data_IF_190930202247
#
_entry.id   IF_190930202247
#
_cell.length_a   1.000
_cell.length_b   1.000
_cell.length_c   1.000
_cell.angle_alpha   90.00
_cell.angle_beta   90.00
_cell.angle_gamma   90.00
#
_symmetry.space_group_name_H-M   'P 1'
#
loop_
_entity.id
_entity.type
_entity.pdbx_description
1 polymer ?
#
# COMPACT_ATOMS: atom_id res chain seq x y z
N UNK A 1 -44.97 -38.17 40.45
CA UNK A 1 -46.01 -37.92 40.13
C UNK A 1 -44.89 -35.65 40.03
N UNK A 2 -46.03 -35.21 38.74
CA UNK A 2 -44.84 -33.94 38.23
C UNK A 2 -45.78 -32.75 39.26
N UNK A 3 -45.44 -31.84 38.78
CA UNK A 3 -44.79 -30.92 39.47
C UNK A 3 -45.24 -29.86 40.95
N UNK A 4 -44.34 -28.97 41.49
CA UNK A 4 -44.39 -27.62 41.10
C UNK A 4 -45.04 -26.66 41.25
N UNK A 5 -44.98 -25.42 41.85
CA UNK A 5 -43.69 -24.07 41.77
C UNK A 5 -43.95 -23.16 42.81
N UNK A 6 -42.65 -23.23 43.26
CA UNK A 6 -42.39 -21.87 44.24
C UNK A 6 -41.31 -20.96 43.05
N UNK A 7 -41.50 -19.70 43.59
CA UNK A 7 -41.36 -18.81 42.38
C UNK A 7 -41.71 -17.17 43.25
N UNK A 8 -41.01 -16.95 44.56
CA UNK A 8 -41.08 -15.09 45.37
C UNK A 8 -40.81 -14.60 44.06
N UNK A 9 -40.53 -13.40 44.23
CA UNK A 9 -40.21 -12.08 44.99
C UNK A 9 -40.95 -11.19 46.06
N UNK A 10 -40.03 -10.36 46.75
CA UNK A 10 -40.35 -9.71 47.76
C UNK A 10 -40.62 -8.31 47.69
N UNK A 11 -41.35 -7.95 48.25
CA UNK A 11 -41.80 -6.17 48.22
C UNK A 11 -40.67 -5.67 48.92
N UNK A 12 -40.14 -4.65 47.67
CA UNK A 12 -40.03 -3.05 48.80
C UNK A 12 -40.56 -2.11 49.00
N UNK A 13 -41.05 -1.80 50.03
CA UNK A 13 -41.66 -0.41 50.61
C UNK A 13 -41.00 0.11 51.86
N UNK A 14 -40.64 1.24 51.22
CA UNK A 14 -40.44 3.12 51.56
C UNK A 14 -39.86 3.20 53.16
N UNK A 15 -39.14 4.33 53.02
CA UNK A 15 -40.13 5.84 53.65
C UNK A 15 -38.68 6.97 54.37
N UNK A 16 -39.12 7.94 53.80
CA UNK A 16 -38.77 9.37 54.16
C UNK A 16 -37.45 9.62 55.11
N UNK A 17 -37.36 11.09 54.88
CA UNK A 17 -38.57 12.05 55.09
C UNK A 17 -38.33 13.59 54.14
N UNK A 18 -39.24 13.95 53.57
CA UNK A 18 -39.77 15.58 53.31
C UNK A 18 -39.01 16.38 53.72
N UNK A 19 -38.11 17.58 53.49
CA UNK A 19 -38.18 18.99 54.20
C UNK A 19 -38.82 19.48 52.86
N UNK A 20 -39.23 20.88 53.30
CA UNK A 20 -39.72 22.20 52.71
C UNK A 20 -38.90 23.33 51.99
N UNK A 21 -39.73 22.77 50.69
CA UNK A 21 -39.23 24.49 49.76
C UNK A 21 -38.10 25.18 49.65
N UNK A 22 -37.16 25.06 48.26
CA UNK A 22 -36.85 26.05 47.39
C UNK A 22 -37.32 26.22 46.33
N UNK A 23 -37.92 26.72 45.80
CA UNK A 23 -37.71 26.79 44.21
C UNK A 23 -36.91 27.26 43.54
N UNK A 24 -36.11 26.64 43.03
CA UNK A 24 -34.83 26.95 42.24
C UNK A 24 -34.79 26.51 41.21
N UNK A 25 -34.94 27.91 40.29
CA UNK A 25 -34.97 27.48 38.86
C UNK A 25 -33.30 26.69 38.45
N UNK A 26 -33.02 25.88 38.21
CA UNK A 26 -31.56 25.29 37.62
C UNK A 26 -31.53 25.52 36.64
N UNK A 27 -31.42 26.34 36.04
CA UNK A 27 -30.60 26.38 34.31
C UNK A 27 -29.32 25.31 34.56
N UNK A 28 -29.78 24.05 33.41
CA UNK A 28 -28.61 23.37 33.43
C UNK A 28 -27.63 23.95 32.38
N UNK A 29 -26.40 24.55 33.12
CA UNK A 29 -25.75 25.38 32.44
C UNK A 29 -24.84 23.70 31.92
N UNK A 30 -25.29 22.92 30.49
CA UNK A 30 -24.82 22.15 29.57
C UNK A 30 -23.71 22.46 29.03
N UNK A 31 -22.46 21.93 29.64
CA UNK A 31 -20.85 22.31 29.26
C UNK A 31 -21.07 21.11 28.15
N UNK A 32 -21.45 21.37 26.96
CA UNK A 32 -20.67 20.80 25.30
C UNK A 32 -19.14 20.83 25.84
N UNK A 33 -18.29 19.83 26.47
CA UNK A 33 -17.23 19.19 26.20
C UNK A 33 -16.93 18.91 24.66
N UNK A 34 -16.79 19.86 23.56
CA UNK A 34 -16.23 19.85 22.70
C UNK A 34 -14.75 19.33 22.75
N UNK A 35 -14.56 18.16 22.10
CA UNK A 35 -12.80 17.29 22.39
C UNK A 35 -12.91 17.94 21.10
N UNK A 36 -11.48 18.81 21.10
CA UNK A 36 -10.35 18.82 20.13
C UNK A 36 -10.45 18.28 18.87
N UNK A 37 -10.66 18.68 18.14
CA UNK A 37 -10.35 17.96 16.73
C UNK A 37 -9.30 17.63 17.39
N UNK A 38 -8.88 15.93 17.04
CA UNK A 38 -7.52 15.11 16.62
C UNK A 38 -6.98 15.15 15.89
N UNK A 39 -5.60 16.03 15.38
CA UNK A 39 -5.59 16.36 14.09
C UNK A 39 -4.79 14.79 14.00
N UNK A 40 -4.55 14.14 13.47
CA UNK A 40 -4.01 12.62 13.28
C UNK A 40 -3.02 13.60 12.87
N UNK A 41 -1.79 13.28 14.16
CA UNK A 41 -0.65 13.90 13.04
C UNK A 41 0.14 12.62 12.72
N UNK A 42 -0.02 12.66 11.13
CA UNK A 42 0.74 11.08 10.50
C UNK A 42 1.83 10.87 10.99
N UNK A 43 2.20 9.75 11.76
CA UNK A 43 2.83 9.06 12.54
C UNK A 43 4.31 8.94 11.66
N UNK A 44 5.27 9.79 11.92
CA UNK A 44 6.76 10.34 11.29
C UNK A 44 7.14 8.45 11.58
N UNK A 45 7.07 7.70 10.56
CA UNK A 45 7.57 6.41 10.19
C UNK A 45 8.45 6.22 9.46
N UNK A 46 9.16 5.55 9.04
CA UNK A 46 10.17 5.16 7.54
C UNK A 46 9.60 4.76 6.76
N UNK A 47 8.46 4.29 6.58
CA UNK A 47 7.49 4.39 5.10
C UNK A 47 6.84 5.91 5.02
N UNK A 48 6.37 6.29 5.98
CA UNK A 48 5.91 7.61 5.81
C UNK A 48 7.06 8.81 5.30
N UNK A 49 8.36 8.76 5.40
CA UNK A 49 9.43 9.50 4.89
C UNK A 49 9.54 9.23 3.81
N UNK A 50 9.84 7.50 3.68
CA UNK A 50 10.54 7.35 2.42
C UNK A 50 9.38 7.74 1.06
N UNK A 51 8.26 7.63 1.31
CA UNK A 51 7.15 8.65 0.41
C UNK A 51 7.30 9.95 0.22
N UNK A 52 8.01 10.41 1.20
CA UNK A 52 7.60 12.00 1.52
C UNK A 52 8.77 12.87 1.43
N UNK A 53 10.17 12.13 1.18
CA UNK A 53 11.32 12.80 1.33
C UNK A 53 11.95 12.44 -0.09
N UNK A 54 11.46 11.00 -0.87
CA UNK A 54 12.13 10.55 -1.79
C UNK A 54 11.73 11.22 -3.17
N UNK A 55 12.34 11.95 -4.21
CA UNK A 55 11.56 12.10 -5.24
C UNK A 55 11.67 11.08 -6.71
N UNK A 56 13.41 11.04 -6.16
CA UNK A 56 13.56 10.33 -7.42
C UNK A 56 14.46 9.15 -6.89
N UNK A 57 14.32 7.79 -7.37
CA UNK A 57 15.03 6.50 -7.60
C UNK A 57 15.34 5.76 -8.03
N UNK A 58 16.72 5.28 -8.28
CA UNK A 58 17.39 4.23 -9.38
C UNK A 58 17.56 3.08 -8.42
N UNK A 59 17.29 1.99 -9.03
CA UNK A 59 18.28 0.82 -8.19
C UNK A 59 18.27 -0.47 -9.11
N UNK A 60 19.13 -1.05 -9.08
CA UNK A 60 18.73 -2.58 -9.45
C UNK A 60 18.14 -3.91 -8.70
N UNK A 61 17.70 -4.07 -9.71
CA UNK A 61 16.55 -5.46 -8.63
C UNK A 61 16.87 -6.76 -9.41
N UNK A 62 16.53 -7.67 -8.20
CA UNK A 62 16.42 -9.67 -8.49
C UNK A 62 14.92 -9.56 -7.61
N UNK A 63 14.15 -10.11 -9.13
CA UNK A 63 12.50 -10.48 -9.33
C UNK A 63 12.56 -12.23 -8.42
N UNK A 64 11.70 -12.43 -7.53
CA UNK A 64 11.71 -14.28 -7.39
C UNK A 64 10.07 -14.37 -7.37
N UNK A 65 10.03 -15.46 -8.30
CA UNK A 65 8.87 -15.78 -7.60
C UNK A 65 8.40 -17.02 -7.60
N UNK A 66 7.59 -17.10 -6.71
CA UNK A 66 7.28 -18.45 -6.11
C UNK A 66 5.77 -18.60 -6.08
N UNK A 67 5.01 -20.42 -6.77
CA UNK A 67 3.67 -20.84 -6.60
C UNK A 67 3.23 -20.67 -5.13
N UNK A 68 1.92 -20.89 -5.14
CA UNK A 68 1.28 -21.74 -4.04
C UNK A 68 2.05 -22.38 -2.70
N UNK A 69 2.41 -23.10 -3.26
CA UNK A 69 3.43 -24.24 -2.51
C UNK A 69 4.61 -23.96 -1.72
N UNK A 70 4.91 -22.64 -2.23
CA UNK A 70 6.32 -22.25 -1.80
C UNK A 70 7.43 -22.68 -3.15
N UNK A 71 7.27 -22.91 -3.88
CA UNK A 71 7.91 -23.90 -5.20
C UNK A 71 8.69 -22.13 -5.87
N UNK A 72 10.46 -22.50 -6.10
CA UNK A 72 10.58 -21.41 -6.86
C UNK A 72 10.32 -21.52 -7.96
N UNK A 73 9.72 -21.06 -8.98
CA UNK A 73 9.74 -20.64 -10.65
C UNK A 73 10.36 -19.82 -11.47
N UNK A 74 10.50 -18.36 -11.08
CA UNK A 74 11.64 -17.95 -11.81
C UNK A 74 12.15 -16.45 -11.31
N UNK A 75 13.52 -16.87 -11.50
CA UNK A 75 14.35 -15.66 -11.26
C UNK A 75 14.02 -14.69 -12.57
N UNK A 76 14.34 -12.90 -11.92
CA UNK A 76 14.55 -11.70 -12.83
C UNK A 76 15.05 -11.16 -12.69
N UNK A 77 15.98 -10.25 -13.34
CA UNK A 77 17.33 -9.18 -12.89
C UNK A 77 16.97 -7.94 -14.12
N UNK A 78 16.98 -6.52 -13.05
CA UNK A 78 16.53 -5.52 -13.88
C UNK A 78 16.88 -4.30 -13.15
N UNK A 79 16.18 -3.03 -13.81
CA UNK A 79 16.54 -1.98 -13.31
C UNK A 79 15.16 -1.41 -12.96
N UNK A 80 15.15 -0.42 -12.01
CA UNK A 80 13.98 0.64 -11.59
C UNK A 80 14.05 1.81 -11.59
N UNK A 81 13.47 2.64 -12.39
CA UNK A 81 13.54 4.00 -12.18
C UNK A 81 12.44 4.88 -11.61
N UNK A 82 12.41 5.82 -10.85
CA UNK A 82 11.24 6.44 -10.24
C UNK A 82 11.46 8.06 -10.20
N UNK A 83 10.54 8.63 -10.75
CA UNK A 83 10.07 9.86 -10.43
C UNK A 83 9.25 10.16 -9.97
N UNK A 84 8.46 10.73 -8.57
CA UNK A 84 7.35 11.17 -8.53
C UNK A 84 6.86 12.45 -8.77
N UNK A 85 5.33 12.66 -8.67
CA UNK A 85 4.73 11.66 -8.90
C UNK A 85 4.65 10.54 -9.84
N UNK A 86 3.96 9.56 -9.66
CA UNK A 86 3.87 8.68 -10.51
C UNK A 86 4.14 8.15 -11.96
N UNK A 87 5.45 8.29 -12.03
CA UNK A 87 6.02 8.08 -12.97
C UNK A 87 7.18 6.63 -12.84
N UNK A 88 7.91 5.73 -12.94
CA UNK A 88 8.68 5.12 -13.13
C UNK A 88 8.81 4.44 -14.25
N UNK A 89 9.74 3.64 -14.45
CA UNK A 89 10.20 2.39 -15.30
C UNK A 89 11.22 1.42 -15.20
N UNK A 90 10.46 0.00 -15.39
CA UNK A 90 10.84 -1.34 -14.92
C UNK A 90 11.73 -1.25 -16.22
N UNK A 91 13.36 -1.78 -16.36
CA UNK A 91 13.52 -2.31 -17.44
C UNK A 91 14.26 -4.12 -16.73
N UNK A 92 13.18 -5.23 -17.07
CA UNK A 92 13.51 -6.89 -17.24
C UNK A 92 14.82 -6.73 -18.00
N UNK A 93 15.87 -7.22 -17.90
CA UNK A 93 17.18 -7.79 -18.13
C UNK A 93 17.21 -9.19 -18.82
N UNK A 94 17.07 -9.97 -17.63
CA UNK A 94 17.06 -11.42 -17.71
C UNK A 94 15.87 -11.67 -17.08
N UNK A 95 15.07 -13.55 -17.32
CA UNK A 95 15.85 -13.65 -18.76
C UNK A 95 14.85 -13.28 -19.85
N UNK A 96 13.74 -12.73 -19.45
CA UNK A 96 13.14 -12.16 -21.22
C UNK A 96 13.06 -10.74 -21.08
N UNK A 97 13.42 -9.83 -22.21
CA UNK A 97 13.69 -8.58 -21.98
C UNK A 97 12.21 -8.00 -22.34
N UNK A 98 11.77 -7.33 -21.19
CA UNK A 98 10.59 -6.37 -21.05
C UNK A 98 11.07 -5.17 -20.54
N UNK A 99 10.16 -3.84 -20.89
CA UNK A 99 10.53 -2.32 -20.56
C UNK A 99 8.93 -2.16 -19.93
N UNK A 100 8.78 -1.69 -18.71
CA UNK A 100 7.73 -1.14 -18.49
C UNK A 100 7.79 -0.34 -17.92
N UNK A 101 6.96 0.95 -18.65
CA UNK A 101 7.53 2.87 -17.79
C UNK A 101 5.95 3.15 -17.71
N UNK A 102 5.58 3.77 -17.04
CA UNK A 102 4.44 5.03 -16.40
C UNK A 102 4.75 6.28 -16.97
N UNK A 103 4.21 6.92 -17.66
CA UNK A 103 4.37 8.68 -17.96
C UNK A 103 3.97 9.61 -17.07
N UNK A 104 2.99 8.74 -16.30
CA UNK A 104 2.04 9.48 -15.26
C UNK A 104 0.88 9.56 -15.74
N UNK A 105 0.35 9.13 -16.95
CA UNK A 105 -0.80 9.36 -17.38
C UNK A 105 -1.47 7.73 -18.23
N UNK A 106 -0.41 7.15 -18.77
CA UNK A 106 -0.15 5.70 -19.51
C UNK A 106 0.58 4.90 -18.81
N UNK A 107 0.37 3.36 -18.40
CA UNK A 107 1.09 2.64 -18.26
C UNK A 107 1.34 1.57 -19.49
N UNK A 108 2.67 1.70 -20.08
CA UNK A 108 2.99 0.99 -21.56
C UNK A 108 4.21 -0.04 -21.07
N UNK A 109 4.12 -1.19 -21.90
CA UNK A 109 4.84 -2.40 -21.78
C UNK A 109 5.41 -2.61 -23.08
N UNK A 110 6.35 -3.28 -23.07
CA UNK A 110 7.41 -3.11 -24.00
C UNK A 110 7.88 -4.52 -24.34
N UNK A 111 7.64 -5.49 -24.61
CA UNK A 111 7.73 -6.47 -24.90
C UNK A 111 8.66 -6.82 -26.50
N UNK A 112 9.96 -6.87 -25.87
CA UNK A 112 11.14 -6.68 -27.04
C UNK A 112 11.18 -7.74 -27.80
N UNK A 113 10.89 -9.01 -27.69
CA UNK A 113 10.93 -10.36 -28.60
C UNK A 113 10.22 -10.44 -29.51
N UNK A 114 8.57 -9.90 -28.83
CA UNK A 114 7.63 -9.92 -29.60
C UNK A 114 7.63 -8.40 -30.77
N UNK A 115 8.21 -7.52 -30.26
CA UNK A 115 8.05 -6.32 -30.96
C UNK A 115 6.87 -5.42 -30.89
N UNK A 116 6.15 -6.02 -29.47
CA UNK A 116 5.17 -5.22 -29.27
C UNK A 116 4.92 -4.32 -28.15
N UNK A 117 4.35 -2.91 -28.11
CA UNK A 117 3.49 -2.69 -27.08
C UNK A 117 2.60 -2.63 -26.59
N UNK A 118 2.21 -2.38 -25.45
CA UNK A 118 0.76 -2.80 -24.90
C UNK A 118 0.84 -1.28 -24.10
N UNK A 119 -0.07 -0.45 -24.07
CA UNK A 119 -0.45 0.55 -23.68
C UNK A 119 -1.96 0.73 -22.60
N UNK A 120 -1.69 0.63 -21.68
CA UNK A 120 -3.24 1.01 -20.46
C UNK A 120 -2.97 2.47 -19.85
N UNK A 121 -4.47 2.09 -19.45
CA UNK A 121 -4.53 3.76 -18.64
C UNK A 121 -4.21 3.37 -17.36
N UNK A 122 -3.09 4.01 -16.56
CA UNK A 122 -2.57 4.10 -15.80
C UNK A 122 -3.35 3.93 -14.32
N UNK A 123 -4.48 4.04 -14.23
CA UNK A 123 -5.54 3.60 -13.04
C UNK A 123 -5.98 2.48 -12.64
N UNK A 124 -5.86 1.75 -14.64
CA UNK A 124 -6.42 0.73 -14.54
C UNK A 124 -5.16 -0.98 -14.01
N UNK A 125 -4.48 -0.43 -14.11
CA UNK A 125 -3.01 -1.38 -13.77
C UNK A 125 -2.43 -1.30 -12.43
N UNK A 126 -2.36 0.00 -11.81
CA UNK A 126 -1.41 0.67 -10.90
C UNK A 126 -1.64 -0.31 -9.60
N UNK A 127 -2.54 -1.01 -9.59
CA UNK A 127 -3.10 -2.15 -8.77
C UNK A 127 -2.39 -3.47 -9.02
N UNK A 128 -1.72 -3.87 -9.68
CA UNK A 128 -1.40 -4.98 -9.82
C UNK A 128 0.35 -4.90 -9.93
N UNK A 129 0.91 -3.89 -10.15
CA UNK A 129 2.60 -3.94 -10.38
C UNK A 129 2.84 -2.87 -8.81
N UNK A 130 3.97 -3.75 -8.21
CA UNK A 130 4.65 -3.54 -7.32
C UNK A 130 5.69 -2.49 -7.11
N UNK A 131 6.15 -2.24 -8.55
CA UNK A 131 6.74 -0.95 -8.49
C UNK A 131 6.05 0.53 -9.15
N UNK A 132 4.91 0.32 -9.48
CA UNK A 132 3.66 1.22 -9.51
C UNK A 132 3.38 1.77 -7.56
N UNK A 133 2.94 0.77 -6.64
CA UNK A 133 2.98 1.49 -5.52
C UNK A 133 4.32 2.07 -4.87
N UNK A 134 5.35 1.49 -5.18
CA UNK A 134 6.91 2.40 -5.38
C UNK A 134 6.54 4.04 -5.86
N UNK A 135 6.03 4.32 -6.91
CA UNK A 135 6.22 5.22 -7.80
C UNK A 135 4.78 6.19 -7.02
N UNK A 136 4.17 5.81 -6.69
CA UNK A 136 2.94 6.89 -6.19
C UNK A 136 3.53 7.64 -4.73
N UNK A 137 2.88 8.70 -4.76
CA UNK A 137 3.35 9.74 -3.49
C UNK A 137 2.65 9.23 -2.40
N UNK A 138 2.68 10.16 -1.73
CA UNK A 138 2.42 9.82 0.23
C UNK A 138 0.86 9.29 -0.05
N UNK A 139 0.44 10.09 -0.64
CA UNK A 139 -1.35 9.46 -0.33
C UNK A 139 -1.69 8.22 -1.53
N UNK A 140 -0.70 7.45 -1.61
CA UNK A 140 -1.07 6.13 -2.11
C UNK A 140 -1.34 5.39 -1.30
N UNK A 141 -0.53 5.65 0.20
CA UNK A 141 -1.23 5.10 1.31
C UNK A 141 -2.69 5.20 2.03
N UNK A 142 -3.26 6.35 1.56
CA UNK A 142 -4.36 6.32 2.11
C UNK A 142 -5.51 5.36 1.31
N UNK A 143 -4.80 4.61 0.49
CA UNK A 143 -5.65 3.34 0.16
C UNK A 143 -5.49 1.83 0.60
N UNK A 144 -4.29 2.19 1.57
CA UNK A 144 -4.17 0.81 2.78
C UNK A 144 -3.76 1.16 3.74
N UNK A 145 -4.32 0.20 4.42
CA UNK A 145 -4.08 -0.19 6.15
C UNK A 145 -2.60 -0.55 6.28
N UNK A 146 -2.01 0.18 6.59
CA UNK A 146 -0.92 0.23 7.07
C UNK A 146 -0.30 -0.37 8.34
N UNK A 147 0.28 -1.03 8.65
CA UNK A 147 0.71 -2.07 10.09
C UNK A 147 2.12 -2.30 9.74
N UNK A 148 2.93 -1.37 11.00
CA UNK A 148 4.28 -2.27 11.25
C UNK A 148 4.02 -3.46 11.73
N UNK A 149 5.26 -4.72 10.54
CA UNK A 149 5.20 -5.76 11.06
C UNK A 149 7.07 -6.39 11.22
N UNK A 150 7.23 -7.26 11.31
CA UNK A 150 8.34 -7.34 11.97
C UNK A 150 9.86 -6.28 11.66
N UNK A 151 10.08 -6.63 12.56
CA UNK A 151 11.84 -6.23 12.18
C UNK A 151 12.88 -6.96 12.02
N UNK A 152 13.53 -7.67 11.34
CA UNK A 152 14.58 -8.54 10.83
C UNK A 152 15.54 -8.34 9.84
N UNK A 153 17.09 -7.96 10.37
CA UNK A 153 18.18 -8.39 9.31
C UNK A 153 18.28 -6.93 9.26
N UNK A 154 17.99 -6.05 10.14
CA UNK A 154 17.91 -4.74 9.96
C UNK A 154 16.91 -3.83 8.66
N UNK A 155 15.61 -5.15 8.53
CA UNK A 155 14.50 -4.35 8.25
C UNK A 155 13.56 -4.35 8.64
N UNK A 156 13.00 -3.02 8.38
CA UNK A 156 11.38 -2.77 9.14
C UNK A 156 10.43 -2.70 7.98
N UNK A 157 10.06 -4.17 8.37
CA UNK A 157 8.33 -4.71 7.33
C UNK A 157 7.33 -4.03 7.57
N UNK A 158 6.59 -3.64 6.76
CA UNK A 158 4.93 -2.61 6.87
C UNK A 158 4.67 -4.04 5.89
N UNK A 159 3.28 -4.06 6.61
CA UNK A 159 2.05 -4.64 6.23
C UNK A 159 0.83 -3.53 5.10
N UNK A 160 0.55 -3.71 3.89
CA UNK A 160 -0.31 -2.75 2.99
C UNK A 160 -1.51 -3.51 2.95
N UNK A 161 -2.76 -3.17 3.42
CA UNK A 161 -3.75 -3.79 3.55
C UNK A 161 -4.81 -3.20 2.46
N UNK A 162 -4.99 -3.41 1.01
CA UNK A 162 -5.94 -3.19 0.57
C UNK A 162 -7.57 -3.19 0.63
N UNK A 163 -8.16 -2.47 0.64
CA UNK A 163 -9.72 -2.37 1.29
C UNK A 163 -10.60 -3.80 0.37
N UNK A 164 -10.04 -4.50 -0.71
CA UNK A 164 -10.71 -5.35 -0.93
C UNK A 164 -9.88 -6.70 -1.25
N UNK A 165 -8.64 -6.79 -0.52
CA UNK A 165 -7.84 -7.24 -0.25
C UNK A 165 -7.08 -7.64 1.05
N UNK A 166 -6.66 -9.14 1.27
CA UNK A 166 -6.50 -10.62 1.98
C UNK A 166 -4.85 -9.24 2.96
N UNK A 167 -4.96 -9.48 4.24
CA UNK A 167 -4.02 -9.23 5.30
C UNK A 167 -2.36 -9.76 4.77
N UNK A 168 -1.70 -9.20 4.48
CA UNK A 168 0.15 -9.10 4.30
C UNK A 168 0.15 -9.54 2.77
N UNK A 169 -1.24 -9.17 1.63
CA UNK A 169 -0.90 -9.56 0.24
C UNK A 169 0.18 -8.31 -0.21
N UNK A 170 0.51 -7.31 0.38
CA UNK A 170 1.36 -6.34 0.12
C UNK A 170 2.36 -6.25 1.30
N UNK A 171 3.93 -6.18 1.13
CA UNK A 171 4.70 -5.52 2.18
C UNK A 171 5.47 -5.55 1.55
N UNK A 172 6.07 -4.50 2.26
CA UNK A 172 7.56 -3.56 1.71
C UNK A 172 8.72 -3.42 3.05
N UNK A 173 9.70 -3.85 2.96
CA UNK A 173 11.18 -3.42 3.83
C UNK A 173 11.46 -2.69 3.51
N UNK A 174 11.95 -1.63 4.95
CA UNK A 174 12.81 -0.85 4.27
C UNK A 174 13.89 -0.82 5.54
N UNK A 175 15.17 -0.28 4.99
CA UNK A 175 16.12 -0.12 5.47
C UNK A 175 16.18 1.29 6.17
N UNK A 176 16.48 1.78 7.56
CA UNK A 176 15.70 3.09 7.59
C UNK A 176 14.96 3.45 6.73
N UNK A 177 15.09 4.65 6.09
CA UNK A 177 13.75 4.91 5.17
C UNK A 177 14.06 4.53 3.55
N UNK A 178 14.91 3.59 3.38
CA UNK A 178 15.36 3.16 1.95
C UNK A 178 14.98 2.12 1.45
N UNK A 179 14.35 1.73 0.47
CA UNK A 179 13.54 0.57 0.08
C UNK A 179 14.51 -0.66 0.19
N UNK A 180 14.14 -1.17 0.85
CA UNK A 180 14.83 -3.16 0.29
C UNK A 180 14.46 -4.32 -0.37
N UNK A 181 13.20 -4.36 0.31
CA UNK A 181 12.41 -5.60 -0.55
C UNK A 181 10.76 -5.40 -0.33
N UNK A 182 10.13 -5.75 -1.68
CA UNK A 182 8.99 -5.81 -2.12
C UNK A 182 8.08 -7.24 -1.89
N UNK A 183 7.34 -6.84 -1.35
CA UNK A 183 6.38 -8.79 -1.30
C UNK A 183 5.21 -8.49 -2.24
N UNK A 184 4.49 -9.04 -2.79
CA UNK A 184 3.38 -9.26 -3.34
C UNK A 184 3.10 -10.77 -3.14
N UNK A 185 1.88 -11.40 -2.72
CA UNK A 185 1.22 -12.72 -2.80
C UNK A 185 -0.30 -12.71 -2.78
N UNK A 186 -0.67 -13.47 -3.65
CA UNK A 186 -2.49 -13.62 -4.08
C UNK A 186 -2.78 -14.19 -3.94
N UNK A 187 -4.26 -14.48 -3.59
CA UNK A 187 -5.05 -15.32 -2.98
C UNK A 187 -4.83 -16.93 -3.27
N UNK A 188 -4.14 -17.01 -4.16
CA UNK A 188 -3.67 -18.82 -4.20
C UNK A 188 -2.50 -19.10 -3.69
N UNK A 189 -1.74 -18.30 -2.60
CA UNK A 189 -0.45 -18.30 -2.18
C UNK A 189 1.00 -17.93 -2.78
N UNK A 190 0.56 -17.79 -4.11
CA UNK A 190 1.62 -17.42 -4.75
C UNK A 190 2.62 -16.06 -4.68
N UNK A 191 3.97 -16.10 -4.78
CA UNK A 191 4.61 -15.01 -4.16
C UNK A 191 5.53 -14.47 -5.08
N UNK A 192 5.26 -12.96 -5.45
CA UNK A 192 7.17 -12.48 -5.83
C UNK A 192 7.50 -11.05 -4.86
N UNK A 193 8.52 -11.24 -4.95
CA UNK A 193 9.44 -10.68 -4.06
C UNK A 193 10.74 -10.14 -5.01
N UNK A 194 10.76 -8.72 -4.75
CA UNK A 194 11.84 -7.51 -5.81
C UNK A 194 12.70 -7.26 -4.26
N UNK A 195 13.93 -7.34 -4.65
CA UNK A 195 15.29 -7.27 -3.96
C UNK A 195 15.88 -6.25 -4.69
N UNK A 196 16.13 -4.63 -4.28
CA UNK A 196 16.47 -3.93 -4.37
C UNK A 196 17.58 -3.59 -4.06
N UNK A 197 18.64 -3.43 -4.75
CA UNK A 197 20.49 -2.98 -4.54
C UNK A 197 20.68 -1.73 -5.32
N UNK A 198 22.18 -1.46 -5.10
CA UNK A 198 22.48 -0.61 -5.78
C UNK A 198 21.96 0.82 -5.75
N UNK A 199 21.15 1.11 -4.90
CA UNK A 199 19.92 2.29 -4.71
C UNK A 199 20.86 4.19 -5.02
N UNK A 200 19.99 4.68 -5.94
CA UNK A 200 20.61 5.77 -5.75
C UNK A 200 19.51 6.81 -5.60
N UNK A 201 19.25 7.82 -4.59
CA UNK A 201 18.37 8.76 -3.91
C UNK A 201 18.00 10.08 -4.43
N UNK A 202 19.58 10.39 -4.62
CA UNK A 202 19.80 11.91 -4.95
C UNK A 202 19.96 12.29 -6.71
N UNK A 203 20.34 11.20 -7.33
CA UNK A 203 20.20 11.65 -8.97
C UNK A 203 18.49 11.67 -9.43
N UNK A 204 18.73 13.12 -10.31
CA UNK A 204 17.43 13.68 -10.85
C UNK A 204 17.81 12.45 -11.97
N UNK A 205 16.41 12.21 -12.45
CA UNK A 205 16.14 11.68 -14.18
C UNK A 205 15.74 12.56 -15.23
N UNK A 206 16.64 11.95 -16.38
CA UNK A 206 15.94 12.72 -17.43
C UNK A 206 14.48 12.09 -17.61
N UNK A 207 13.63 13.24 -18.27
CA UNK A 207 12.36 12.64 -18.52
C UNK A 207 12.10 11.73 -19.55
N UNK A 208 13.14 11.68 -20.47
CA UNK A 208 13.21 10.13 -21.65
C UNK A 208 13.03 9.36 -21.13
N UNK A 209 13.86 8.68 -19.65
CA UNK A 209 14.01 7.48 -18.94
C UNK A 209 12.17 7.04 -19.22
N UNK A 210 11.27 8.05 -19.12
CA UNK A 210 9.85 7.62 -18.29
C UNK A 210 9.16 8.11 -20.24
N UNK A 211 9.70 8.41 -21.05
CA UNK A 211 8.81 8.16 -22.12
C UNK A 211 9.92 7.90 -23.28
N UNK A 212 9.99 6.44 -23.65
CA UNK A 212 11.17 6.48 -24.54
C UNK A 212 10.66 5.93 -25.96
N UNK A 213 11.86 6.12 -26.92
CA UNK A 213 11.32 6.21 -28.43
C UNK A 213 11.14 4.53 -28.57
N UNK A 214 10.10 4.67 -29.03
CA UNK A 214 9.48 3.04 -29.80
C UNK A 214 10.60 2.76 -30.99
N UNK A 215 11.27 1.66 -31.25
CA UNK A 215 12.00 1.71 -32.48
C UNK A 215 10.81 1.49 -33.79
N UNK A 216 11.14 1.93 -35.05
CA UNK A 216 10.00 2.01 -35.85
C UNK A 216 9.69 0.46 -36.52
N UNK A 217 8.88 -0.04 -36.58
CA UNK A 217 7.94 -1.76 -36.94
C UNK A 217 7.38 -2.13 -35.53
N UNK A 218 7.26 -1.86 -34.79
CA UNK A 218 7.08 -2.56 -33.21
C UNK A 218 5.43 -2.00 -33.55
N UNK A 219 4.63 -3.33 -32.95
CA UNK A 219 3.02 -2.89 -33.02
C UNK A 219 2.57 -1.87 -32.10
N UNK A 220 1.50 -1.26 -31.89
CA UNK A 220 1.58 -0.54 -30.79
C UNK A 220 -0.74 -0.88 -30.76
N UNK A 221 -0.72 -1.32 -29.18
CA UNK A 221 -1.84 -1.82 -29.13
C UNK A 221 -2.51 -0.94 -27.77
N UNK A 222 -3.62 -0.46 -27.89
CA UNK A 222 -4.51 0.20 -26.73
C UNK A 222 -4.95 -1.06 -25.70
N UNK A 223 -5.01 -1.20 -24.29
CA UNK A 223 -5.66 -2.14 -24.12
C UNK A 223 -7.30 -1.54 -23.77
N UNK A 224 -8.24 -2.68 -23.99
CA UNK A 224 -9.82 -2.23 -24.08
C UNK A 224 -10.20 -1.37 -22.99
N UNK A 225 -10.79 0.00 -23.06
CA UNK A 225 -11.40 -0.27 -21.79
C UNK A 225 -12.50 -0.78 -20.76
N UNK A 226 -11.90 -1.56 -19.68
CA UNK A 226 -13.18 -2.35 -18.91
C UNK A 226 -14.31 -1.83 -18.58
#
# INVERSE_FOLDING_TARGET
MVPGREGVPPSAKASTPSHPGVRTTLIALALFFQAPPTLSQEADTPLTRFFQSTQHLQADFTQLEYDGDGVFQKESTGRLYLSRPGRFRLDYLEPDELMIWADGENLSMFDKELEQVTVYTQTEQLRESAAALLAGDASVLENYEVKEAEFDDGLQWFDLTGADAEEGDLRLALRGSVPAVLEFADDLGSRVRMLLFSLDLDSELDDDVFAPTIPPGVDIFEAAES
#
